data_IF_330827991367
#
_entry.id   IF_330827991367
#
_cell.length_a   1.000
_cell.length_b   1.000
_cell.length_c   1.000
_cell.angle_alpha   90.00
_cell.angle_beta   90.00
_cell.angle_gamma   90.00
#
_symmetry.space_group_name_H-M   'P 1'
#
loop_
_entity.id
_entity.type
_entity.pdbx_description
1 polymer ?
#
# COMPACT_ATOMS: atom_id res chain seq x y z
N UNK A 1 3.90 4.44 -0.47
CA UNK A 1 3.93 3.15 -0.16
C UNK A 1 2.89 2.30 -0.40
N UNK A 2 1.57 2.89 -0.46
CA UNK A 2 0.37 2.16 -1.04
C UNK A 2 0.59 1.58 -2.65
N UNK A 3 1.14 2.42 -3.54
CA UNK A 3 1.19 2.26 -4.45
C UNK A 3 2.25 1.04 -5.12
N UNK A 4 3.50 1.22 -4.41
CA UNK A 4 4.54 -0.36 -4.59
C UNK A 4 3.77 -1.57 -3.98
N UNK A 5 2.79 -1.34 -2.83
CA UNK A 5 2.87 -2.61 -2.10
C UNK A 5 1.04 -3.24 -2.96
N UNK A 6 0.54 -1.93 -4.23
CA UNK A 6 -0.50 -2.27 -5.03
C UNK A 6 0.33 -3.06 -6.28
N UNK A 7 1.63 -2.69 -7.11
CA UNK A 7 2.33 -3.28 -8.17
C UNK A 7 3.16 -4.56 -7.35
N UNK A 8 3.41 -4.98 -6.55
CA UNK A 8 3.83 -5.84 -5.69
C UNK A 8 2.70 -7.10 -5.28
N UNK A 9 1.24 -6.14 -4.98
CA UNK A 9 0.05 -7.72 -5.27
C UNK A 9 -0.56 -7.80 -6.85
N UNK A 10 -0.13 -6.66 -7.11
CA UNK A 10 -0.44 -6.97 -9.27
C UNK A 10 0.17 -8.35 -9.79
N UNK A 11 1.26 -9.04 -9.03
CA UNK A 11 2.23 -10.09 -9.67
C UNK A 11 0.91 -10.90 -8.96
N UNK A 12 0.44 -11.41 -8.18
CA UNK A 12 -0.95 -12.33 -7.97
C UNK A 12 -1.76 -12.62 -8.34
N UNK A 13 -2.10 -11.74 -8.71
CA UNK A 13 -3.92 -10.94 -9.08
C UNK A 13 -3.71 -11.11 -11.27
N UNK A 14 -4.87 -12.44 -11.03
CA UNK A 14 -5.45 -12.80 -12.43
C UNK A 14 -5.24 -11.75 -13.34
N UNK A 15 -5.07 -11.59 -14.77
CA UNK A 15 -5.96 -10.34 -15.74
C UNK A 15 -4.79 -9.25 -15.20
N UNK A 16 -3.99 -8.66 -14.04
CA UNK A 16 -3.38 -7.71 -13.88
C UNK A 16 -1.77 -8.07 -14.37
N UNK A 17 -1.22 -6.25 -14.62
CA UNK A 17 0.46 -7.07 -15.05
C UNK A 17 0.92 -5.88 -14.12
N UNK A 18 2.04 -6.33 -13.34
CA UNK A 18 2.97 -5.66 -12.35
C UNK A 18 3.67 -4.90 -13.11
N UNK A 19 4.02 -5.08 -14.92
CA UNK A 19 5.40 -4.36 -15.56
C UNK A 19 4.59 -3.18 -15.75
N UNK A 20 3.31 -3.18 -16.36
CA UNK A 20 2.44 -1.59 -16.71
C UNK A 20 1.93 -1.32 -15.25
N UNK A 21 1.77 -1.54 -14.35
CA UNK A 21 1.19 -0.95 -12.71
C UNK A 21 2.53 -0.34 -12.46
N UNK A 22 3.74 -0.85 -12.23
CA UNK A 22 5.19 0.52 -12.14
C UNK A 22 5.47 1.32 -13.16
N UNK A 23 5.09 1.21 -14.11
CA UNK A 23 5.27 1.86 -15.09
C UNK A 23 4.77 3.20 -15.11
N UNK A 24 3.20 3.06 -15.36
CA UNK A 24 1.99 3.82 -15.57
C UNK A 24 1.97 4.67 -14.12
N UNK A 25 2.25 3.87 -13.26
CA UNK A 25 2.44 4.34 -11.78
C UNK A 25 3.61 5.78 -11.55
N UNK A 26 4.77 5.23 -11.90
CA UNK A 26 5.97 6.11 -12.12
C UNK A 26 5.61 7.11 -12.81
N UNK A 27 5.00 7.21 -14.18
CA UNK A 27 4.57 8.08 -15.12
C UNK A 27 3.90 8.87 -14.99
N UNK A 28 2.72 8.97 -14.37
CA UNK A 28 1.13 9.74 -14.39
C UNK A 28 0.93 9.64 -12.75
N UNK A 29 1.47 9.52 -12.02
CA UNK A 29 1.49 9.55 -10.43
C UNK A 29 1.61 11.51 -10.31
N UNK A 30 2.22 12.05 -10.64
CA UNK A 30 2.21 13.34 -10.66
C UNK A 30 1.30 14.29 -11.47
N UNK A 31 0.21 13.74 -12.17
CA UNK A 31 -0.68 14.46 -12.57
C UNK A 31 -2.07 14.17 -12.06
N UNK A 32 -2.27 13.81 -11.00
CA UNK A 32 -3.05 13.56 -10.11
C UNK A 32 -2.72 15.19 -8.90
N UNK A 33 -4.01 16.04 -8.53
CA UNK A 33 -3.82 16.92 -7.99
C UNK A 33 -3.78 17.05 -6.67
N UNK A 34 -3.58 15.84 -6.11
CA UNK A 34 -3.31 15.33 -4.48
C UNK A 34 -1.84 14.36 -4.40
N UNK A 35 -0.84 15.08 -4.25
CA UNK A 35 0.30 14.27 -3.94
C UNK A 35 0.56 12.79 -3.77
N UNK A 36 -0.24 12.47 -3.17
CA UNK A 36 -0.32 10.71 -2.22
C UNK A 36 -1.25 9.94 -3.29
N UNK A 37 -2.63 10.40 -4.03
CA UNK A 37 -3.44 9.77 -4.48
C UNK A 37 -3.41 9.16 -5.71
N UNK A 38 -2.47 9.40 -6.47
CA UNK A 38 -1.76 9.42 -7.95
C UNK A 38 -0.80 8.29 -8.05
N UNK A 39 -0.06 7.83 -6.75
CA UNK A 39 0.20 6.69 -6.61
C UNK A 39 -0.23 5.28 -6.64
N UNK A 40 -1.53 5.28 -5.62
CA UNK A 40 -2.37 3.98 -5.58
C UNK A 40 -3.01 4.12 -7.42
N UNK A 41 -3.41 5.00 -7.70
CA UNK A 41 -4.58 5.10 -8.77
C UNK A 41 -3.66 4.82 -10.09
N UNK A 42 -2.92 5.30 -10.24
CA UNK A 42 -1.36 4.85 -11.19
C UNK A 42 -0.96 3.31 -11.36
N UNK A 43 -0.92 2.85 -10.06
CA UNK A 43 -0.68 1.49 -9.65
C UNK A 43 -1.79 0.88 -10.66
N UNK A 44 -3.07 0.86 -9.73
CA UNK A 44 -4.24 0.28 -10.25
C UNK A 44 -4.64 0.51 -11.66
N UNK A 45 -4.71 1.69 -12.22
CA UNK A 45 -4.96 1.97 -13.94
C UNK A 45 -3.96 1.39 -14.82
N UNK A 46 -2.42 0.97 -14.14
CA UNK A 46 -1.40 0.54 -15.48
C UNK A 46 -2.18 -1.27 -14.82
N UNK A 47 -2.06 -1.44 -13.52
CA UNK A 47 -2.35 -3.11 -13.69
C UNK A 47 -3.11 -3.84 -14.62
N UNK A 48 -4.67 -2.90 -14.39
CA UNK A 48 -5.91 -3.36 -14.84
C UNK A 48 -6.22 -2.81 -16.56
N UNK A 49 -5.43 -2.06 -17.12
CA UNK A 49 -5.51 -1.35 -18.41
C UNK A 49 -6.92 -0.55 -18.43
N UNK A 50 -6.63 0.55 -17.46
CA UNK A 50 -7.37 1.27 -17.00
C UNK A 50 -6.61 2.96 -17.54
N UNK A 51 -7.47 4.02 -17.93
CA UNK A 51 -7.29 5.48 -17.58
C UNK A 51 -9.00 5.88 -16.92
N UNK A 52 -7.97 6.22 -15.82
CA UNK A 52 -8.09 7.11 -14.55
C UNK A 52 -8.34 8.45 -14.46
N UNK A 53 -9.01 9.16 -13.58
CA UNK A 53 -9.25 10.60 -13.47
C UNK A 53 -9.67 11.33 -14.67
N UNK A 54 -9.07 11.92 -15.48
CA UNK A 54 -9.69 12.32 -16.85
C UNK A 54 -10.50 13.88 -16.05
N UNK A 55 -10.88 14.76 -17.13
CA UNK A 55 -11.84 16.13 -16.91
C UNK A 55 -13.36 15.30 -16.58
N UNK A 56 -13.67 15.91 -15.60
CA UNK A 56 -14.88 15.62 -14.47
C UNK A 56 -15.90 16.97 -14.37
N UNK A 57 -17.28 16.78 -14.27
CA UNK A 57 -18.10 18.14 -14.19
C UNK A 57 -18.28 17.99 -12.81
N UNK A 58 -17.55 19.15 -11.79
CA UNK A 58 -18.67 18.72 -10.60
C UNK A 58 -19.48 20.23 -10.43
N UNK A 59 -20.24 20.05 -9.98
CA UNK A 59 -21.39 21.19 -10.02
C UNK A 59 -21.87 22.36 -11.15
N UNK A 60 -21.65 21.70 -11.93
CA UNK A 60 -21.13 22.57 -13.36
C UNK A 60 -20.10 23.42 -13.66
N UNK A 61 -18.82 22.93 -12.70
CA UNK A 61 -17.32 23.39 -12.45
C UNK A 61 -17.03 22.05 -13.21
N UNK A 62 -16.16 22.41 -14.62
CA UNK A 62 -15.16 21.67 -15.71
C UNK A 62 -14.26 21.35 -14.83
N UNK A 63 -13.54 20.30 -14.19
CA UNK A 63 -12.19 20.29 -13.36
C UNK A 63 -11.41 19.09 -14.40
N UNK A 64 -10.48 20.07 -15.20
CA UNK A 64 -9.36 19.63 -15.61
C UNK A 64 -8.01 18.70 -15.50
N UNK A 65 -8.61 17.62 -14.57
CA UNK A 65 -6.93 16.19 -14.35
C UNK A 65 -6.90 15.83 -15.61
N UNK A 66 -5.51 15.66 -15.41
CA UNK A 66 -4.90 14.95 -16.46
C UNK A 66 -5.44 13.27 -16.28
N UNK A 67 -5.74 12.62 -17.14
CA UNK A 67 -5.39 11.18 -17.28
C UNK A 67 -4.34 10.51 -16.35
N UNK A 68 -4.66 9.52 -15.66
CA UNK A 68 -3.95 8.65 -14.97
C UNK A 68 -3.95 6.97 -15.85
N UNK A 69 -3.16 6.78 -16.34
CA UNK A 69 -2.94 5.62 -17.60
C UNK A 69 -3.62 5.78 -19.15
N UNK A 70 -3.33 5.19 -19.79
CA UNK A 70 -3.72 4.69 -21.32
C UNK A 70 -4.77 3.69 -21.94
N UNK A 71 -5.01 2.57 -20.84
CA UNK A 71 -6.06 1.72 -21.03
C UNK A 71 -7.58 2.29 -21.47
N UNK A 72 -8.06 1.19 -20.95
CA UNK A 72 -9.82 1.69 -21.30
C UNK A 72 -10.63 2.63 -20.09
N UNK A 73 -11.47 3.86 -20.91
CA UNK A 73 -12.08 4.57 -19.92
C UNK A 73 -13.14 4.07 -19.64
N UNK A 74 -14.01 2.90 -19.85
CA UNK A 74 -15.18 2.06 -19.40
C UNK A 74 -14.82 1.41 -18.51
N UNK A 75 -15.18 1.64 -17.40
CA UNK A 75 -15.22 0.56 -16.69
C UNK A 75 -16.18 -0.15 -15.99
N UNK A 76 -15.78 -1.57 -15.86
CA UNK A 76 -16.93 -1.99 -15.84
C UNK A 76 -17.39 -2.87 -14.89
N UNK A 77 -18.38 -3.99 -14.23
CA UNK A 77 -18.41 -4.41 -12.90
C UNK A 77 -16.70 -5.39 -12.37
N UNK A 78 -16.35 -6.21 -13.27
CA UNK A 78 -15.50 -7.08 -13.34
C UNK A 78 -13.94 -6.26 -12.95
N UNK A 79 -13.88 -4.63 -13.83
CA UNK A 79 -12.98 -4.03 -12.96
C UNK A 79 -13.11 -3.50 -11.61
N UNK A 80 -14.16 -3.48 -11.67
CA UNK A 80 -14.27 -3.45 -9.49
C UNK A 80 -13.79 -4.53 -8.66
N UNK A 81 -14.11 -5.63 -9.16
CA UNK A 81 -14.16 -6.95 -9.17
C UNK A 81 -12.17 -7.24 -8.98
N UNK A 82 -11.47 -6.79 -9.99
CA UNK A 82 -10.36 -6.94 -10.12
C UNK A 82 -9.66 -6.29 -8.87
N UNK A 83 -10.19 -5.00 -9.09
CA UNK A 83 -9.61 -3.82 -8.15
C UNK A 83 -9.68 -4.66 -6.46
N UNK A 84 -10.67 -4.75 -6.24
CA UNK A 84 -10.90 -5.67 -5.04
C UNK A 84 -10.04 -6.66 -5.09
N UNK A 85 -9.83 -7.63 -5.38
CA UNK A 85 -9.01 -8.62 -5.68
C UNK A 85 -7.58 -8.24 -5.36
N UNK A 86 -6.73 -7.13 -6.29
CA UNK A 86 -5.98 -6.26 -5.72
C UNK A 86 -5.77 -5.42 -4.43
N UNK A 87 -6.30 -5.19 -3.99
CA UNK A 87 -6.63 -4.58 -3.17
C UNK A 87 -6.49 -5.14 -1.80
N UNK A 88 -7.45 -6.81 -1.98
CA UNK A 88 -7.26 -7.64 -0.75
C UNK A 88 -6.02 -8.14 -0.53
N UNK A 89 -5.18 -8.11 -1.41
CA UNK A 89 -3.81 -8.90 -1.44
C UNK A 89 -2.87 -7.88 -1.21
N UNK A 90 -2.93 -6.78 -1.58
CA UNK A 90 -2.04 -5.79 -0.95
C UNK A 90 -2.50 -5.57 0.43
N UNK A 91 -3.65 -5.39 1.15
CA UNK A 91 -3.87 -5.60 2.48
C UNK A 91 -2.99 -6.53 2.69
N UNK A 92 -2.96 -8.38 2.58
CA UNK A 92 -2.38 -8.99 3.04
C UNK A 92 -1.16 -9.07 2.96
N UNK A 93 -0.57 -8.56 1.55
CA UNK A 93 0.85 -8.43 2.17
C UNK A 93 1.25 -7.05 2.71
N UNK A 94 0.89 -6.22 3.19
CA UNK A 94 0.66 -5.26 4.23
C UNK A 94 0.82 -5.96 5.38
N UNK A 95 -0.04 -6.77 5.90
CA UNK A 95 -0.05 -6.88 7.21
C UNK A 95 0.91 -8.10 7.14
N UNK A 96 1.21 -8.87 6.57
CA UNK A 96 2.69 -9.81 5.99
C UNK A 96 3.87 -8.95 6.70
N UNK A 97 3.91 -7.95 5.99
CA UNK A 97 5.20 -6.97 6.80
C UNK A 97 5.05 -6.62 7.59
N UNK A 98 3.96 -6.42 8.14
CA UNK A 98 3.83 -5.63 9.40
C UNK A 98 4.12 -6.65 10.69
N UNK A 99 3.60 -7.32 10.93
CA UNK A 99 3.90 -9.23 11.28
C UNK A 99 5.18 -9.27 11.47
N UNK A 100 5.76 -9.47 10.34
CA UNK A 100 7.57 -9.91 10.11
C UNK A 100 8.45 -8.78 10.63
N UNK A 101 7.79 -7.48 10.79
CA UNK A 101 8.69 -6.31 11.09
C UNK A 101 8.31 -6.34 12.96
N UNK A 102 7.13 -6.57 13.10
CA UNK A 102 6.86 -6.51 15.10
C UNK A 102 7.20 -7.87 15.15
N UNK A 103 7.46 -9.12 14.68
CA UNK A 103 8.00 -10.73 15.44
C UNK A 103 9.93 -9.93 15.21
N UNK A 104 10.43 -9.53 14.36
CA UNK A 104 11.56 -8.76 14.94
C UNK A 104 12.44 -8.19 15.73
N UNK A 105 11.26 -7.25 15.89
CA UNK A 105 10.98 -6.12 17.11
C UNK A 105 11.26 -7.33 18.70
N UNK A 106 10.44 -8.12 18.45
CA UNK A 106 9.95 -8.67 19.64
C UNK A 106 11.29 -9.39 20.01
N UNK A 107 12.25 -9.93 19.03
CA UNK A 107 12.51 -11.42 19.04
C UNK A 107 14.31 -10.58 19.21
N UNK A 108 14.76 -9.67 19.12
CA UNK A 108 15.89 -8.72 19.04
C UNK A 108 16.05 -9.34 20.36
N UNK A 109 17.79 -9.43 20.40
CA UNK A 109 18.52 -10.00 21.85
C UNK A 109 18.48 -9.09 22.18
N UNK A 110 18.61 -7.51 21.84
CA UNK A 110 18.40 -6.52 23.12
C UNK A 110 17.39 -6.02 23.91
N UNK A 111 16.07 -6.41 23.68
CA UNK A 111 15.45 -6.13 24.74
C UNK A 111 14.86 -7.85 25.38
N UNK A 112 15.10 -8.83 25.34
CA UNK A 112 15.42 -9.67 26.46
C UNK A 112 16.20 -9.34 27.43
N UNK A 113 17.50 -9.00 26.87
CA UNK A 113 18.06 -8.37 27.81
C UNK A 113 18.41 -7.53 28.87
N UNK A 114 17.35 -6.39 28.59
CA UNK A 114 17.06 -4.92 29.16
C UNK A 114 15.73 -5.40 30.12
N UNK A 115 14.47 -6.68 29.58
CA UNK A 115 14.01 -6.94 30.63
C UNK A 115 14.00 -7.71 31.70
N UNK A 116 15.28 -8.78 31.27
CA UNK A 116 15.95 -9.63 32.13
C UNK A 116 16.49 -8.95 33.47
N UNK A 117 17.41 -7.70 32.95
CA UNK A 117 17.94 -6.91 33.86
C UNK A 117 17.21 -6.11 34.81
N UNK A 118 16.30 -5.48 34.34
CA UNK A 118 15.06 -4.59 34.70
C UNK A 118 14.66 -5.70 36.19
N UNK A 119 14.16 -6.85 35.38
CA UNK A 119 13.32 -7.89 37.11
C UNK A 119 14.75 -7.90 37.47
N UNK A 120 15.73 -8.49 37.38
CA UNK A 120 17.00 -8.57 38.68
C UNK A 120 17.27 -7.48 38.87
N UNK A 121 17.24 -5.95 39.13
CA UNK A 121 17.36 -4.83 39.41
C UNK A 121 16.39 -4.97 40.95
N UNK A 122 15.00 -5.16 40.20
CA UNK A 122 14.00 -4.84 41.35
C UNK A 122 13.55 -6.01 42.11
N UNK A 123 14.42 -7.30 41.87
CA UNK A 123 14.15 -7.89 42.76
C UNK A 123 15.40 -7.92 43.78
N UNK A 124 16.46 -7.82 43.38
CA UNK A 124 17.64 -7.16 44.22
C UNK A 124 17.55 -5.97 45.11
N UNK A 125 16.50 -4.90 44.29
CA UNK A 125 15.88 -3.71 45.42
C UNK A 125 14.77 -4.07 46.87
N UNK A 126 14.01 -5.61 46.48
CA UNK A 126 13.25 -6.27 47.20
C UNK A 126 13.93 -6.65 48.27
N UNK A 127 15.16 -7.09 47.55
CA UNK A 127 15.64 -8.17 48.68
C UNK A 127 16.36 -7.23 50.01
N UNK A 128 16.60 -6.46 49.26
CA UNK A 128 18.04 -5.12 50.40
C UNK A 128 16.65 -4.33 51.25
N UNK A 129 15.02 -4.39 51.19
CA UNK A 129 13.92 -3.62 52.22
C UNK A 129 13.57 -5.04 52.75
N UNK A 130 14.30 -6.58 52.79
CA UNK A 130 13.94 -7.02 54.40
C UNK A 130 15.17 -7.35 54.79
#
# INVERSE_FOLDING_TARGET
>A
LAGVILVAAAVFVPMANAGRAITTMLRDARNHSSPNAGWPEGAVAGALDLSLAGPRNYSGKVVKDGWIGDGRTKVTAQDIRHTLYLYAIACLIQIGIITILLMTRLTAPGQLSREAQTILHTLNGLKNLL
#
